data_IF_752094384651
#
_entry.id   IF_752094384651
#
_cell.length_a   1.000
_cell.length_b   1.000
_cell.length_c   1.000
_cell.angle_alpha   90.00
_cell.angle_beta   90.00
_cell.angle_gamma   90.00
#
_symmetry.space_group_name_H-M   'P 1'
#
loop_
_entity.id
_entity.type
_entity.pdbx_description
1 polymer ?
#
# COMPACT_ATOMS: atom_id res chain seq x y z
N UNK A 1 -8.19 25.70 -7.73
CA UNK A 1 -6.84 25.20 -7.63
C UNK A 1 -7.56 24.39 -6.15
N UNK A 2 -7.77 23.55 -5.96
CA UNK A 2 -7.78 22.72 -5.27
C UNK A 2 -7.25 22.73 -3.77
N UNK A 3 -8.41 22.50 -2.63
CA UNK A 3 -7.65 22.57 -0.77
C UNK A 3 -6.37 20.93 -1.22
N UNK A 4 -6.68 20.13 -2.01
CA UNK A 4 -5.96 19.70 -2.24
C UNK A 4 -4.33 19.41 -2.54
N UNK A 5 -4.39 20.22 -3.47
CA UNK A 5 -2.89 20.51 -3.77
C UNK A 5 -2.38 21.72 -2.82
N UNK A 6 -2.81 22.66 -1.95
CA UNK A 6 -2.48 22.93 -0.71
C UNK A 6 -1.73 21.57 0.68
N UNK A 7 -2.48 20.91 0.61
CA UNK A 7 -1.95 20.05 1.45
C UNK A 7 -1.26 18.59 1.17
N UNK A 8 -1.06 18.72 -0.45
CA UNK A 8 -0.14 17.82 -0.52
C UNK A 8 0.86 18.35 -0.64
N UNK A 9 1.33 20.25 -0.73
CA UNK A 9 2.20 20.73 -0.63
C UNK A 9 2.74 20.88 0.99
N UNK A 10 1.79 21.22 1.67
CA UNK A 10 1.94 20.96 3.30
C UNK A 10 2.84 19.56 4.11
N UNK A 11 2.12 18.78 3.20
CA UNK A 11 3.12 17.08 3.71
C UNK A 11 4.04 16.80 3.04
N UNK A 12 4.35 17.56 1.99
CA UNK A 12 5.58 17.41 1.00
C UNK A 12 6.93 18.23 1.61
N UNK A 13 6.47 19.31 2.24
CA UNK A 13 6.62 20.47 2.73
C UNK A 13 7.07 19.68 4.17
N UNK A 14 6.55 19.12 5.20
CA UNK A 14 6.54 18.87 6.40
C UNK A 14 7.56 17.16 6.33
N UNK A 15 8.21 16.50 5.42
CA UNK A 15 8.55 15.47 5.26
C UNK A 15 9.78 15.21 4.36
N UNK A 16 10.01 16.40 4.02
CA UNK A 16 11.81 15.95 3.06
C UNK A 16 13.22 15.47 4.08
N UNK A 17 13.02 15.41 5.41
CA UNK A 17 13.86 14.99 5.96
C UNK A 17 13.88 13.03 6.36
N UNK A 18 12.93 12.44 5.81
CA UNK A 18 12.65 10.78 6.29
C UNK A 18 12.49 10.01 5.01
N UNK A 19 12.41 10.57 3.86
CA UNK A 19 11.86 9.98 2.50
C UNK A 19 12.65 8.68 2.25
N UNK A 20 13.93 9.05 2.58
CA UNK A 20 15.56 8.43 2.34
C UNK A 20 15.01 7.22 2.93
N UNK A 21 14.34 6.71 4.73
CA UNK A 21 13.71 5.79 5.16
C UNK A 21 13.03 4.69 4.65
N UNK A 22 12.46 5.01 3.25
CA UNK A 22 11.57 4.45 2.50
C UNK A 22 12.48 3.73 1.37
N UNK A 23 13.30 2.83 1.67
CA UNK A 23 14.27 1.65 1.14
C UNK A 23 13.26 0.28 0.98
N UNK A 24 13.98 -0.68 -0.05
CA UNK A 24 13.60 -2.20 0.02
C UNK A 24 13.38 -2.24 1.26
N UNK A 25 15.18 -2.18 1.86
CA UNK A 25 15.74 -3.05 3.10
C UNK A 25 14.69 -2.65 4.24
N UNK A 26 14.34 -1.51 4.30
CA UNK A 26 13.34 -0.82 5.61
C UNK A 26 12.64 -1.41 5.32
N UNK A 27 11.58 -1.68 4.39
CA UNK A 27 10.30 -1.74 3.75
C UNK A 27 10.60 -3.38 4.18
N UNK A 28 11.56 -4.34 3.71
CA UNK A 28 11.50 -5.91 4.44
C UNK A 28 11.79 -5.87 5.23
N UNK A 29 12.29 -5.64 6.18
CA UNK A 29 12.46 -5.55 7.58
C UNK A 29 10.78 -5.12 8.45
N UNK A 30 10.28 -4.08 8.08
CA UNK A 30 9.19 -3.62 8.90
C UNK A 30 8.11 -4.43 8.00
N UNK A 31 8.08 -4.69 6.69
CA UNK A 31 6.76 -6.18 6.53
C UNK A 31 7.00 -7.48 7.10
N UNK A 32 8.07 -7.87 7.55
CA UNK A 32 8.95 -9.15 8.49
C UNK A 32 8.13 -8.34 9.47
N UNK A 33 8.30 -7.06 10.43
CA UNK A 33 7.37 -7.22 11.93
C UNK A 33 6.24 -7.39 11.71
N UNK A 34 5.67 -6.33 10.63
CA UNK A 34 4.20 -6.75 10.71
C UNK A 34 3.68 -8.20 10.47
N UNK A 35 4.28 -8.91 10.19
CA UNK A 35 4.30 -10.32 10.10
C UNK A 35 3.25 -10.72 8.42
N UNK A 36 3.85 -10.00 7.67
CA UNK A 36 3.57 -10.32 6.16
C UNK A 36 4.05 -11.89 5.92
N UNK A 37 2.86 -12.24 4.91
CA UNK A 37 3.63 -13.83 4.32
C UNK A 37 4.96 -13.42 3.72
N UNK A 38 6.00 -14.76 3.85
CA UNK A 38 7.22 -14.27 3.56
C UNK A 38 7.03 -14.58 2.41
N UNK A 39 6.54 -15.08 1.12
CA UNK A 39 6.84 -14.81 -0.37
C UNK A 39 5.53 -13.56 -0.58
N UNK A 40 4.32 -13.15 -0.24
CA UNK A 40 3.93 -11.72 -0.13
C UNK A 40 5.01 -10.70 -0.35
N UNK A 41 6.06 -10.54 1.02
CA UNK A 41 7.06 -9.63 0.88
C UNK A 41 7.68 -9.92 -0.12
N UNK A 42 8.25 -11.20 -0.84
CA UNK A 42 9.05 -11.19 -2.33
C UNK A 42 8.54 -10.92 -3.33
N UNK A 43 7.16 -10.99 -3.60
CA UNK A 43 6.37 -10.17 -4.56
C UNK A 43 6.67 -8.87 -4.24
N UNK A 44 6.14 -8.39 -3.60
CA UNK A 44 6.38 -6.25 -3.42
C UNK A 44 7.74 -6.49 -3.72
N UNK A 45 8.73 -6.56 -2.78
CA UNK A 45 9.90 -6.71 -2.98
C UNK A 45 10.72 -6.13 -4.50
N UNK A 46 9.95 -7.34 -4.85
CA UNK A 46 10.50 -7.15 -6.82
C UNK A 46 9.85 -6.56 -7.30
N UNK A 47 8.34 -6.05 -7.55
CA UNK A 47 7.70 -4.64 -7.82
C UNK A 47 8.32 -3.58 -7.34
N UNK A 48 8.61 -3.68 -5.91
CA UNK A 48 9.10 -2.35 -6.33
C UNK A 48 10.58 -1.88 -6.43
N UNK A 49 11.17 -3.09 -6.25
CA UNK A 49 12.78 -2.82 -7.62
C UNK A 49 12.63 -2.55 -8.84
N UNK A 50 11.21 -3.18 -9.20
CA UNK A 50 10.65 -2.79 -10.33
C UNK A 50 10.68 -1.56 -10.77
N UNK A 51 9.65 -0.98 -9.79
CA UNK A 51 9.04 1.07 -10.10
C UNK A 51 10.83 1.66 -9.98
N UNK A 52 11.75 1.07 -8.82
CA UNK A 52 12.77 2.37 -8.49
C UNK A 52 13.56 2.10 -9.91
N UNK A 53 13.68 0.72 -10.50
CA UNK A 53 14.73 0.77 -11.90
C UNK A 53 13.89 1.60 -13.55
N UNK A 54 12.47 1.65 -13.18
CA UNK A 54 11.69 2.39 -14.38
C UNK A 54 11.58 3.57 -14.14
N UNK A 55 11.09 4.58 -12.86
CA UNK A 55 10.98 5.96 -12.64
C UNK A 55 12.20 6.60 -11.26
N UNK A 56 13.11 5.55 -10.61
CA UNK A 56 14.22 5.87 -10.10
C UNK A 56 13.41 6.16 -8.88
N UNK A 57 14.71 5.96 -7.85
CA UNK A 57 14.36 6.27 -5.95
C UNK A 57 13.53 7.05 -5.34
N UNK A 58 13.41 8.28 -6.02
CA UNK A 58 12.89 9.42 -5.52
C UNK A 58 11.39 9.29 -5.57
N UNK A 59 11.08 8.87 -7.23
CA UNK A 59 9.76 8.99 -7.69
C UNK A 59 9.27 7.66 -6.62
N UNK A 60 9.92 6.73 -6.79
CA UNK A 60 9.46 5.66 -6.25
C UNK A 60 8.92 5.97 -4.36
N UNK A 61 9.71 6.66 -3.82
CA UNK A 61 9.78 7.23 -2.22
C UNK A 61 8.87 8.07 -1.91
N UNK A 62 8.33 9.06 -3.35
CA UNK A 62 7.07 9.81 -3.30
C UNK A 62 5.75 9.13 -3.65
N UNK A 63 5.87 7.98 -4.12
CA UNK A 63 4.67 7.02 -4.75
C UNK A 63 4.64 6.51 -3.53
N UNK A 64 4.80 6.03 -2.83
CA UNK A 64 4.79 4.99 -1.65
C UNK A 64 4.72 5.75 -0.62
N UNK A 65 4.81 7.11 -0.42
CA UNK A 65 4.42 7.95 0.38
C UNK A 65 2.80 8.50 0.64
N UNK A 66 2.62 8.43 -0.88
CA UNK A 66 1.02 8.67 -1.06
C UNK A 66 0.11 7.97 -1.56
N UNK A 67 0.66 6.57 -0.84
CA UNK A 67 -0.48 5.15 -1.16
C UNK A 67 -1.78 5.82 -0.03
N UNK A 68 -1.77 6.07 0.87
CA UNK A 68 -3.09 6.57 1.66
C UNK A 68 -4.14 7.16 0.69
N UNK A 69 -3.88 7.20 -0.74
CA UNK A 69 -4.10 8.79 -0.85
C UNK A 69 -4.60 8.17 -2.30
N UNK A 70 -3.94 6.82 -3.04
CA UNK A 70 -4.28 6.53 -4.43
C UNK A 70 -3.76 4.98 -4.24
N UNK A 71 -4.76 4.10 -5.05
CA UNK A 71 -4.07 2.91 -5.15
C UNK A 71 -2.95 2.64 -5.85
N UNK A 72 -2.02 1.84 -5.18
CA UNK A 72 -0.74 1.86 -6.50
C UNK A 72 -0.86 1.42 -7.65
N UNK A 73 -0.30 2.34 -8.24
CA UNK A 73 0.01 1.29 -9.65
C UNK A 73 0.06 0.00 -10.14
N UNK A 74 1.16 -0.55 -8.91
CA UNK A 74 1.36 -1.86 -8.93
C UNK A 74 0.33 -3.22 -8.85
N UNK A 75 -1.08 -2.48 -8.31
CA UNK A 75 -2.23 -3.63 -7.64
C UNK A 75 -3.45 -2.94 -8.35
N UNK A 76 -3.51 -2.05 -9.39
CA UNK A 76 -3.85 -1.31 -9.97
C UNK A 76 -4.42 -2.59 -11.40
N UNK A 77 -3.84 -3.11 -11.77
CA UNK A 77 -4.30 -4.99 -12.69
C UNK A 77 -4.93 -5.42 -11.43
N UNK A 78 -6.19 -5.37 -11.89
CA UNK A 78 -7.45 -6.45 -11.60
C UNK A 78 -6.68 -7.87 -11.45
N UNK A 79 -6.01 -8.24 -12.30
CA UNK A 79 -6.07 -9.78 -12.48
C UNK A 79 -4.69 -9.91 -11.45
N UNK A 80 -3.68 -9.34 -11.04
CA UNK A 80 -2.72 -9.37 -10.43
C UNK A 80 -3.37 -9.07 -8.95
N UNK A 81 -4.38 -8.34 -8.62
CA UNK A 81 -4.89 -8.29 -7.37
C UNK A 81 -5.73 -9.76 -6.98
N UNK A 82 -6.31 -9.92 -7.94
CA UNK A 82 -6.89 -11.25 -7.67
C UNK A 82 -6.63 -12.33 -7.60
N UNK A 83 -4.66 -12.33 -8.14
CA UNK A 83 -4.15 -13.56 -8.51
C UNK A 83 -3.49 -13.64 -6.34
N UNK A 84 -3.25 -12.37 -6.16
CA UNK A 84 -2.48 -12.25 -4.45
C UNK A 84 -4.02 -12.57 -3.87
N UNK A 85 -4.94 -12.10 -4.10
CA UNK A 85 -6.23 -12.53 -3.31
C UNK A 85 -6.14 -14.43 -3.15
N UNK A 86 -5.77 -15.40 -4.45
CA UNK A 86 -6.07 -16.57 -4.58
C UNK A 86 -5.03 -17.07 -3.98
N UNK A 87 -3.53 -16.24 -3.67
CA UNK A 87 -2.95 -17.34 -3.31
C UNK A 87 -2.41 -16.96 -1.74
N UNK A 88 -2.91 -15.85 -1.02
CA UNK A 88 -2.80 -15.72 0.06
C UNK A 88 -4.53 -15.59 0.69
N UNK A 89 -5.53 -15.86 0.29
CA UNK A 89 -6.22 -15.46 0.41
C UNK A 89 -6.91 -15.94 2.12
N UNK A 90 -6.30 -16.81 3.14
CA UNK A 90 -6.73 -16.51 4.60
C UNK A 90 -5.94 -15.15 5.22
N UNK A 91 -4.71 -15.14 4.50
CA UNK A 91 -4.00 -13.81 5.00
C UNK A 91 -4.98 -12.25 5.13
N UNK A 92 -5.31 -12.65 3.83
CA UNK A 92 -6.06 -11.47 3.39
C UNK A 92 -7.38 -11.38 4.19
N UNK A 93 -8.35 -12.76 4.07
CA UNK A 93 -9.57 -12.40 5.31
C UNK A 93 -9.48 -11.96 6.48
N UNK A 94 -8.29 -12.73 7.06
CA UNK A 94 -8.03 -12.01 8.54
C UNK A 94 -7.93 -10.75 9.03
N UNK A 95 -6.56 -10.27 7.95
CA UNK A 95 -6.76 -8.91 7.48
C UNK A 95 -7.75 -7.84 7.41
N UNK A 96 -8.70 -8.18 6.29
CA UNK A 96 -9.86 -7.37 6.44
C UNK A 96 -10.77 -7.26 7.92
N UNK A 97 -11.03 -8.47 8.03
CA UNK A 97 -11.74 -8.33 9.83
C UNK A 97 -10.75 -7.75 10.52
N UNK A 98 -9.85 -7.46 10.35
CA UNK A 98 -8.99 -6.66 11.28
C UNK A 98 -9.08 -5.35 11.02
N UNK A 99 -9.69 -4.94 10.11
CA UNK A 99 -9.36 -3.58 9.25
C UNK A 99 -10.84 -3.16 9.46
N UNK A 100 -11.85 -3.55 9.39
CA UNK A 100 -13.23 -3.37 9.71
C UNK A 100 -13.13 -3.21 11.14
N UNK A 101 -12.49 -3.99 12.20
CA UNK A 101 -12.48 -3.93 13.69
C UNK A 101 -11.74 -2.54 14.03
N UNK A 102 -10.94 -2.59 13.67
CA UNK A 102 -10.11 -1.01 13.58
C UNK A 102 -10.89 0.41 12.97
N UNK A 103 -11.63 0.30 11.86
CA UNK A 103 -11.86 1.59 11.31
C UNK A 103 -13.34 1.65 11.41
N UNK A 104 -14.22 0.46 12.24
CA UNK A 104 -15.47 0.37 12.00
C UNK A 104 -16.42 0.82 10.82
N UNK A 105 -15.61 0.38 9.66
CA UNK A 105 -16.68 0.86 8.69
C UNK A 105 -16.06 -1.03 7.74
N UNK A 106 -17.19 -1.39 6.72
CA UNK A 106 -17.13 -2.55 6.23
C UNK A 106 -16.13 -2.44 5.12
N UNK A 107 -15.67 -3.59 4.97
CA UNK A 107 -14.57 -3.74 3.49
C UNK A 107 -15.51 -2.99 2.27
N UNK A 108 -16.40 -3.13 1.83
CA UNK A 108 -17.44 -2.42 0.85
C UNK A 108 -17.49 -0.73 1.21
N UNK A 109 -17.60 -0.30 2.37
CA UNK A 109 -17.44 0.84 2.21
C UNK A 109 -16.05 1.56 2.62
N UNK A 110 -15.33 0.52 2.79
CA UNK A 110 -13.62 1.05 2.41
C UNK A 110 -13.21 1.42 1.21
N UNK A 111 -14.10 0.32 -0.08
CA UNK A 111 -13.19 -0.23 -0.90
C UNK A 111 -14.58 0.92 -1.96
N UNK A 112 -15.77 1.67 -1.32
CA UNK A 112 -16.50 2.25 -2.81
C UNK A 112 -15.51 3.20 -3.76
N UNK A 113 -14.29 3.94 -3.72
CA UNK A 113 -13.75 4.13 -4.68
C UNK A 113 -13.00 3.17 -6.13
N UNK A 114 -13.17 1.94 -5.57
CA UNK A 114 -13.20 0.50 -6.53
C UNK A 114 -14.34 -0.44 -6.47
N UNK A 115 -15.32 -0.17 -6.77
CA UNK A 115 -16.96 -0.80 -6.58
C UNK A 115 -16.39 -1.35 -7.80
N UNK A 116 -16.34 -0.93 -8.68
CA UNK A 116 -16.10 -1.60 -10.25
C UNK A 116 -15.22 -2.88 -10.60
N UNK A 117 -14.33 -2.59 -9.46
CA UNK A 117 -13.42 -4.15 -9.53
C UNK A 117 -14.62 -5.71 -9.06
N UNK A 118 -13.44 -6.58 -9.16
CA UNK A 118 -13.93 -7.70 -9.16
C UNK A 118 -13.97 -7.87 -7.10
N UNK A 119 -14.83 -8.00 -6.38
CA UNK A 119 -14.56 -8.94 -4.97
C UNK A 119 -13.65 -8.77 -4.12
N UNK A 120 -13.11 -10.40 -4.93
CA UNK A 120 -11.50 -10.57 -4.05
C UNK A 120 -10.67 -9.45 -4.78
N UNK A 121 -10.77 -8.54 -5.63
CA UNK A 121 -9.81 -7.98 -5.99
C UNK A 121 -10.04 -6.38 -4.96
N UNK A 122 -10.51 -6.16 -4.64
CA UNK A 122 -10.99 -5.30 -3.90
C UNK A 122 -10.12 -5.40 -2.56
N UNK A 123 -11.20 -6.38 -2.28
CA UNK A 123 -10.09 -7.03 -0.35
C UNK A 123 -8.96 -6.97 -0.69
N UNK A 124 -8.28 -7.83 -1.83
CA UNK A 124 -6.75 -7.49 -1.92
C UNK A 124 -6.04 -6.45 -1.77
N UNK A 125 -7.13 -5.21 -2.85
CA UNK A 125 -6.53 -4.12 -2.79
C UNK A 125 -6.45 -3.08 -1.73
N UNK A 126 -7.69 -3.16 -1.08
CA UNK A 126 -7.75 -2.79 0.45
C UNK A 126 -6.59 -3.13 1.24
N UNK A 127 -6.80 -4.59 1.30
CA UNK A 127 -5.61 -4.83 2.45
C UNK A 127 -4.54 -4.22 2.44
N UNK A 128 -3.37 -4.90 0.89
CA UNK A 128 -2.28 -3.91 0.55
C UNK A 128 -1.97 -2.81 0.70
N UNK A 129 -2.89 -2.21 0.08
CA UNK A 129 -3.19 -0.51 0.31
C UNK A 129 -2.98 0.07 1.87
N UNK A 130 -3.72 -0.58 2.83
CA UNK A 130 -3.85 -0.04 3.77
C UNK A 130 -2.41 -0.82 5.04
N UNK A 131 -2.47 -1.96 4.94
CA UNK A 131 -0.99 -2.62 5.46
C UNK A 131 0.53 -2.06 4.59
N UNK A 132 0.70 -1.80 3.55
CA UNK A 132 1.93 -1.16 2.95
C UNK A 132 1.74 0.39 3.64
N UNK A 133 0.54 1.06 3.53
CA UNK A 133 0.52 2.71 4.35
C UNK A 133 1.25 2.60 5.71
N UNK A 134 0.46 1.98 6.51
CA UNK A 134 1.30 1.26 7.76
C UNK A 134 2.72 1.41 8.30
N UNK A 135 3.16 0.53 7.11
CA UNK A 135 4.58 0.18 7.13
C UNK A 135 5.47 1.73 6.83
N UNK A 136 4.93 2.58 6.17
CA UNK A 136 5.28 3.66 5.28
C UNK A 136 5.37 4.78 5.97
N UNK A 137 4.23 4.64 7.14
CA UNK A 137 4.01 6.28 7.73
C UNK A 137 5.09 5.50 8.93
N UNK A 138 4.68 4.32 9.21
CA UNK A 138 5.73 3.69 10.31
C UNK A 138 7.44 4.25 10.37
N UNK A 139 8.05 4.05 9.17
CA UNK A 139 9.06 4.41 8.75
C UNK A 139 9.59 5.85 8.28
N UNK A 140 8.78 6.32 8.68
CA UNK A 140 8.53 8.08 8.42
C UNK A 140 8.17 8.55 9.73
N UNK A 141 8.00 8.36 10.94
CA UNK A 141 7.86 8.31 11.85
C UNK A 141 8.97 8.79 13.18
#
# INVERSE_FOLDING_TARGET
>A
MSKLNKFFNDFLSIKNNNLDEITVSNLEQKMKHEKFPKKLIEELLFEFNKMINEQGEIEFQKQLASLHYQVPNLFRSELKAEKIYKDYRNWIEDEVVKLENETKLSWEEQTEDIEDLNITARKAQLVLRQRITEVVLDLLN
#
